data_IF_591463592497
#
_entry.id   IF_591463592497
#
_cell.length_a   1.000
_cell.length_b   1.000
_cell.length_c   1.000
_cell.angle_alpha   90.00
_cell.angle_beta   90.00
_cell.angle_gamma   90.00
#
_symmetry.space_group_name_H-M   'P 1'
#
loop_
_entity.id
_entity.type
_entity.pdbx_description
1 polymer ?
#
# COMPACT_ATOMS: atom_id res chain seq x y z
N UNK A 1 -38.76 -36.89 26.57
CA UNK A 1 -37.43 -36.90 24.82
C UNK A 1 -38.16 -35.71 24.39
N UNK A 2 -37.92 -35.06 23.83
CA UNK A 2 -36.67 -34.46 23.34
C UNK A 2 -36.75 -33.19 22.78
N UNK A 3 -35.85 -31.86 22.09
CA UNK A 3 -34.29 -32.13 22.38
C UNK A 3 -34.24 -30.19 22.47
N UNK A 4 -33.46 -29.90 23.17
CA UNK A 4 -32.42 -28.58 22.67
C UNK A 4 -32.09 -28.54 21.61
N UNK A 5 -32.32 -27.38 21.79
CA UNK A 5 -31.01 -26.49 20.75
C UNK A 5 -31.45 -24.97 20.85
N UNK A 6 -30.32 -24.31 21.51
CA UNK A 6 -29.91 -22.81 21.22
C UNK A 6 -29.29 -22.78 20.13
N UNK A 7 -29.82 -22.55 18.86
CA UNK A 7 -28.90 -21.82 17.59
C UNK A 7 -28.72 -20.15 17.65
N UNK A 8 -27.46 -19.55 16.94
CA UNK A 8 -26.57 -18.86 17.91
C UNK A 8 -26.39 -17.72 17.14
N UNK A 9 -26.78 -16.33 17.56
CA UNK A 9 -26.63 -15.04 17.42
C UNK A 9 -25.35 -15.04 16.50
N UNK A 10 -25.60 -14.98 15.15
CA UNK A 10 -24.99 -15.08 13.65
C UNK A 10 -23.51 -14.23 14.03
N UNK A 11 -22.36 -14.72 14.66
CA UNK A 11 -21.27 -14.08 14.25
C UNK A 11 -20.51 -12.72 12.89
N UNK A 12 -21.30 -13.78 11.74
CA UNK A 12 -21.39 -12.81 10.55
C UNK A 12 -22.06 -11.10 10.43
N UNK A 13 -23.13 -11.00 11.26
CA UNK A 13 -23.65 -9.85 11.76
C UNK A 13 -22.76 -8.69 12.02
N UNK A 14 -21.52 -9.08 13.15
CA UNK A 14 -20.82 -8.33 13.46
C UNK A 14 -19.21 -8.35 12.66
N UNK A 15 -19.67 -8.67 11.71
CA UNK A 15 -17.86 -9.06 10.75
C UNK A 15 -17.92 -8.36 9.30
N UNK A 16 -19.31 -7.99 8.73
CA UNK A 16 -19.60 -7.48 7.65
C UNK A 16 -19.01 -5.82 7.70
N UNK A 17 -19.62 -4.95 8.27
CA UNK A 17 -19.60 -3.30 8.15
C UNK A 17 -17.97 -3.09 8.90
N UNK A 18 -17.19 -4.06 9.35
CA UNK A 18 -15.57 -4.14 9.80
C UNK A 18 -15.31 -3.79 8.53
N UNK A 19 -15.09 -4.91 7.43
CA UNK A 19 -14.65 -5.31 6.60
C UNK A 19 -15.00 -4.38 5.40
N UNK A 20 -15.41 -3.43 5.33
CA UNK A 20 -15.85 -2.63 4.20
C UNK A 20 -14.83 -1.81 4.46
N UNK A 21 -15.00 -0.61 5.61
CA UNK A 21 -14.14 0.30 6.21
C UNK A 21 -12.68 -0.13 5.95
N UNK A 22 -12.08 -0.99 6.35
CA UNK A 22 -10.78 -1.45 5.78
C UNK A 22 -10.14 -1.59 4.78
N UNK A 23 -11.45 -2.52 4.16
CA UNK A 23 -10.86 -2.06 2.48
C UNK A 23 -10.63 -1.37 1.67
N UNK A 24 -11.74 -0.42 1.96
CA UNK A 24 -11.65 0.85 1.38
C UNK A 24 -10.53 1.82 1.34
N UNK A 25 -10.27 1.68 3.24
CA UNK A 25 -8.84 2.29 3.30
C UNK A 25 -8.05 2.02 3.25
N UNK A 26 -7.71 0.78 2.93
CA UNK A 26 -6.51 0.01 2.12
C UNK A 26 -6.39 0.11 0.28
N UNK A 27 -7.25 0.39 0.34
CA UNK A 27 -7.97 1.30 -1.41
C UNK A 27 -7.30 2.31 -1.83
N UNK A 28 -7.96 3.18 -0.80
CA UNK A 28 -7.15 4.21 -1.27
C UNK A 28 -5.95 4.66 -0.60
N UNK A 29 -5.43 3.85 0.32
CA UNK A 29 -3.51 3.84 0.85
C UNK A 29 -2.89 3.24 -0.57
N UNK A 30 -3.41 2.21 -1.52
CA UNK A 30 -2.38 2.19 -2.70
C UNK A 30 -2.66 3.34 -3.53
N UNK A 31 -3.85 3.85 -3.61
CA UNK A 31 -4.16 5.23 -5.03
C UNK A 31 -2.99 6.00 -4.47
N UNK A 32 -2.79 6.83 -3.23
CA UNK A 32 -2.36 7.69 -2.52
C UNK A 32 -1.11 7.49 -2.61
N UNK A 33 -0.51 5.97 -2.23
CA UNK A 33 1.32 6.35 -2.17
C UNK A 33 1.56 5.96 -3.85
N UNK A 34 0.94 5.27 -4.68
CA UNK A 34 1.45 5.43 -5.85
C UNK A 34 1.01 6.51 -6.62
N UNK A 35 0.33 7.41 -6.39
CA UNK A 35 -0.06 8.59 -6.72
C UNK A 35 1.21 9.69 -6.40
N UNK A 36 1.38 9.29 -5.29
CA UNK A 36 2.30 9.81 -4.08
C UNK A 36 3.94 9.98 -5.01
N UNK A 37 4.57 8.77 -4.94
CA UNK A 37 5.10 8.21 -5.85
C UNK A 37 6.18 9.07 -7.40
N UNK A 38 4.67 9.28 -8.14
CA UNK A 38 4.84 9.91 -9.47
C UNK A 38 5.04 11.45 -9.53
N UNK A 39 4.41 12.00 -8.44
CA UNK A 39 4.21 13.40 -7.78
C UNK A 39 5.55 13.61 -7.31
N UNK A 40 6.31 13.05 -6.92
CA UNK A 40 8.18 13.08 -6.22
C UNK A 40 8.81 14.15 -7.63
N UNK A 41 8.75 13.01 -8.65
CA UNK A 41 9.84 13.27 -10.27
C UNK A 41 8.73 12.57 -10.75
N UNK A 42 8.02 13.64 -12.36
CA UNK A 42 7.42 13.47 -13.17
C UNK A 42 8.52 11.82 -14.39
N UNK A 43 9.87 12.05 -13.94
CA UNK A 43 11.08 11.12 -14.64
C UNK A 43 10.65 9.59 -14.14
N UNK A 44 10.00 9.02 -12.71
CA UNK A 44 9.50 8.00 -12.37
C UNK A 44 8.96 7.12 -13.62
N UNK A 45 7.56 8.35 -13.82
CA UNK A 45 6.96 7.64 -14.74
C UNK A 45 7.14 6.96 -15.77
N UNK A 46 8.78 7.02 -16.76
CA UNK A 46 9.66 7.17 -17.78
C UNK A 46 9.97 5.63 -17.26
N UNK A 47 10.61 5.53 -15.90
CA UNK A 47 11.11 4.02 -15.78
C UNK A 47 10.95 3.15 -14.76
N UNK A 48 9.65 3.46 -14.60
CA UNK A 48 8.77 2.51 -13.60
C UNK A 48 7.40 1.23 -14.28
N UNK A 49 8.27 -0.08 -14.57
CA UNK A 49 7.69 -0.58 -15.01
C UNK A 49 6.31 -1.06 -14.50
N UNK A 50 5.86 -0.92 -13.15
CA UNK A 50 5.02 -1.26 -12.19
C UNK A 50 5.40 -0.84 -11.18
N UNK A 51 4.19 -0.44 -10.26
CA UNK A 51 4.20 0.02 -8.87
C UNK A 51 3.16 -0.94 -8.17
N UNK A 52 3.60 -1.12 -7.03
CA UNK A 52 2.56 -2.20 -5.90
C UNK A 52 2.70 -1.74 -4.62
N UNK A 53 2.04 -0.98 -3.83
CA UNK A 53 1.68 -1.13 -2.40
C UNK A 53 1.20 -2.08 -1.89
N UNK A 54 2.06 -3.03 -0.69
CA UNK A 54 1.64 -4.00 -0.09
C UNK A 54 2.20 -4.31 1.49
N UNK A 55 1.15 -4.54 2.51
CA UNK A 55 2.09 -4.70 3.78
C UNK A 55 3.18 -3.36 4.33
N UNK A 56 2.76 -2.66 4.14
CA UNK A 56 3.67 -0.90 4.02
C UNK A 56 4.66 -0.74 3.32
N UNK A 57 4.90 -1.97 2.18
CA UNK A 57 6.31 -1.77 1.75
C UNK A 57 5.30 -1.45 -0.06
N UNK A 58 6.38 -0.61 -0.19
CA UNK A 58 6.02 0.04 -1.83
C UNK A 58 7.11 -0.79 -2.67
N UNK A 59 6.88 -1.66 -3.68
CA UNK A 59 7.59 -2.67 -4.27
C UNK A 59 7.23 -1.68 -5.78
N UNK A 60 8.65 -1.53 -6.54
CA UNK A 60 8.63 -0.30 -7.51
C UNK A 60 9.82 -1.80 -8.81
N UNK A 61 9.20 -1.92 -9.51
CA UNK A 61 9.87 -2.53 -11.05
C UNK A 61 10.37 -1.37 -11.70
N UNK A 62 11.93 -1.48 -11.95
CA UNK A 62 12.24 -0.03 -12.58
C UNK A 62 13.16 -0.82 -14.06
N UNK A 63 13.09 -0.25 -15.39
CA UNK A 63 13.18 -0.86 -16.44
C UNK A 63 15.14 -0.61 -16.98
N UNK A 64 15.44 0.42 -15.69
CA UNK A 64 16.75 1.02 -16.10
C UNK A 64 17.57 -0.21 -14.69
N UNK A 65 18.38 -0.92 -14.72
CA UNK A 65 19.34 -1.34 -13.89
C UNK A 65 20.12 0.14 -13.38
N UNK A 66 20.77 0.94 -13.93
CA UNK A 66 21.33 2.10 -13.73
C UNK A 66 20.83 3.38 -12.86
N UNK A 67 19.55 3.11 -13.16
CA UNK A 67 18.51 3.82 -12.33
C UNK A 67 17.97 3.70 -11.02
N UNK A 68 18.02 2.09 -10.96
CA UNK A 68 17.74 1.57 -9.95
C UNK A 68 18.78 1.65 -8.77
N UNK A 69 19.97 2.09 -9.50
CA UNK A 69 21.35 1.83 -8.54
C UNK A 69 21.55 3.48 -7.70
N UNK A 70 20.84 4.02 -8.86
CA UNK A 70 20.69 5.44 -8.81
C UNK A 70 20.14 5.82 -7.50
N UNK A 71 19.07 5.12 -7.19
CA UNK A 71 17.13 5.26 -6.84
C UNK A 71 17.63 4.83 -5.30
N UNK A 72 18.79 3.52 -5.26
CA UNK A 72 18.78 2.40 -4.26
C UNK A 72 19.60 3.42 -2.97
N UNK A 73 20.30 4.82 -3.89
CA UNK A 73 20.99 5.56 -2.53
C UNK A 73 19.78 6.57 -1.97
N UNK A 74 18.99 6.72 -2.87
CA UNK A 74 17.89 7.49 -2.40
C UNK A 74 16.82 7.18 -1.77
N UNK A 75 16.58 6.07 -1.24
CA UNK A 75 15.32 5.30 -1.19
C UNK A 75 14.50 5.86 0.00
N UNK A 76 15.56 5.98 1.17
CA UNK A 76 15.47 6.63 2.36
C UNK A 76 14.64 7.80 2.41
N UNK A 77 15.35 8.78 1.50
CA UNK A 77 14.66 10.09 1.26
C UNK A 77 13.39 9.83 0.93
N UNK A 78 13.54 9.16 -0.48
CA UNK A 78 12.26 8.86 -0.71
C UNK A 78 11.35 8.10 -0.56
N UNK A 79 11.43 7.45 0.59
CA UNK A 79 10.25 7.22 1.65
C UNK A 79 9.81 8.11 2.85
N UNK A 80 10.58 8.99 3.42
CA UNK A 80 10.08 9.99 4.01
C UNK A 80 9.33 11.17 2.59
N UNK A 81 9.58 11.42 1.94
CA UNK A 81 8.96 12.36 0.72
C UNK A 81 7.46 12.12 0.65
N UNK A 82 7.50 10.42 0.32
CA UNK A 82 6.13 9.76 0.27
C UNK A 82 5.09 9.81 1.34
N UNK A 83 5.67 9.74 2.98
CA UNK A 83 4.73 9.87 3.56
C UNK A 83 4.36 11.45 4.34
N UNK A 84 5.32 12.22 4.28
CA UNK A 84 4.77 13.64 4.08
C UNK A 84 4.38 14.32 3.00
N UNK A 85 4.17 13.72 1.85
CA UNK A 85 2.85 13.73 0.72
C UNK A 85 1.41 13.49 1.30
N UNK A 86 1.04 12.18 1.56
CA UNK A 86 0.68 11.46 2.54
C UNK A 86 0.02 11.53 3.42
N UNK A 87 0.65 13.14 4.29
CA UNK A 87 0.69 13.45 5.62
C UNK A 87 0.47 12.14 6.76
N UNK A 88 1.21 11.11 6.52
CA UNK A 88 1.16 9.92 7.41
C UNK A 88 2.05 9.03 7.06
N UNK A 89 2.38 8.46 8.17
CA UNK A 89 3.34 7.29 7.92
C UNK A 89 2.98 5.74 7.90
N UNK A 90 2.64 5.66 6.39
CA UNK A 90 2.12 4.65 5.57
C UNK A 90 3.20 3.53 5.10
N UNK A 91 4.66 4.03 4.11
CA UNK A 91 5.53 3.19 3.67
C UNK A 91 6.45 3.56 4.72
N UNK A 92 6.33 1.73 5.17
CA UNK A 92 7.71 1.59 5.99
C UNK A 92 9.37 1.01 5.22
N UNK A 93 8.73 0.81 4.16
CA UNK A 93 9.76 0.23 3.16
C UNK A 93 9.76 0.38 1.52
N UNK A 94 10.94 0.31 1.01
CA UNK A 94 10.84 0.44 -0.32
C UNK A 94 11.57 -0.91 -1.15
N UNK A 95 11.23 -1.51 -2.07
CA UNK A 95 11.63 -1.99 -2.63
C UNK A 95 11.81 -2.11 -4.22
N UNK A 96 13.02 -1.98 -4.65
CA UNK A 96 13.10 -1.94 -5.93
C UNK A 96 13.20 -3.09 -6.62
N UNK A 97 13.24 -3.07 -8.12
CA UNK A 97 13.67 -4.37 -8.42
C UNK A 97 13.46 -4.43 -10.31
#
# INVERSE_FOLDING_TARGET
MAKRNTDPISISQALGEFVEKNKLNKGMDKVDVAGAWFALNPAFETYTTSIRFERETLFVNLSSSVFREELSYGKEKILKMINEEIGREVVKKIVLR
#
